data_IF_398000722289
#
_entry.id   IF_398000722289
#
_cell.length_a   1.000
_cell.length_b   1.000
_cell.length_c   1.000
_cell.angle_alpha   90.00
_cell.angle_beta   90.00
_cell.angle_gamma   90.00
#
_symmetry.space_group_name_H-M   'P 1'
#
loop_
_entity.id
_entity.type
_entity.pdbx_description
1 polymer ?
#
# COMPACT_ATOMS: atom_id res chain seq x y z
N UNK A 1 -9.04 13.77 -2.15
CA UNK A 1 -9.12 12.48 -1.82
C UNK A 1 -7.35 12.04 -2.35
N UNK A 2 -7.63 11.71 -3.44
CA UNK A 2 -6.71 11.18 -4.57
C UNK A 2 -5.53 11.38 -4.22
N UNK A 3 -5.30 12.77 -4.24
CA UNK A 3 -4.04 13.68 -4.17
C UNK A 3 -3.28 13.03 -2.71
N UNK A 4 -3.94 12.47 -1.65
CA UNK A 4 -3.52 12.02 -0.24
C UNK A 4 -3.01 11.07 -0.15
N UNK A 5 -3.71 10.08 -0.99
CA UNK A 5 -3.53 8.35 -1.24
C UNK A 5 -2.20 8.72 -2.22
N UNK A 6 -2.29 9.51 -3.59
CA UNK A 6 -0.78 9.49 -3.91
C UNK A 6 0.62 9.80 -3.06
N UNK A 7 0.13 10.67 -2.39
CA UNK A 7 1.34 11.23 -1.19
C UNK A 7 1.49 10.16 -0.91
N UNK A 8 0.83 9.43 -0.16
CA UNK A 8 1.02 8.09 1.14
C UNK A 8 1.50 6.90 0.49
N UNK A 9 0.92 6.95 -1.03
CA UNK A 9 1.91 6.08 -1.08
C UNK A 9 3.27 6.17 -1.88
N UNK A 10 3.21 7.60 -2.36
CA UNK A 10 4.94 8.02 -2.85
C UNK A 10 5.86 7.95 -1.44
N UNK A 11 5.67 8.43 -0.32
CA UNK A 11 6.26 8.67 0.79
C UNK A 11 6.36 7.34 1.47
N UNK A 12 5.39 6.35 1.32
CA UNK A 12 6.14 4.95 1.62
C UNK A 12 7.13 4.02 0.80
N UNK A 13 6.69 4.60 -0.31
CA UNK A 13 7.58 4.39 -1.33
C UNK A 13 8.71 4.91 -1.32
N UNK A 14 9.30 6.02 -0.49
CA UNK A 14 10.67 6.60 -0.35
C UNK A 14 10.89 6.12 1.22
N UNK A 15 10.37 6.37 1.91
CA UNK A 15 10.43 5.67 3.09
C UNK A 15 9.71 4.53 4.09
N UNK A 16 9.82 3.27 3.88
CA UNK A 16 9.16 2.39 3.83
C UNK A 16 9.43 2.08 5.40
N UNK A 17 8.25 1.95 6.54
CA UNK A 17 8.25 2.04 7.68
C UNK A 17 8.62 0.90 7.68
N UNK A 18 9.79 1.14 8.70
CA UNK A 18 10.95 0.18 9.50
C UNK A 18 10.25 -0.94 10.79
N UNK A 19 8.64 -0.74 10.48
CA UNK A 19 8.04 -1.18 11.53
C UNK A 19 7.77 -2.57 11.52
N UNK A 20 8.75 -3.69 11.84
CA UNK A 20 8.35 -4.98 12.55
C UNK A 20 7.51 -5.90 12.20
N UNK A 21 8.17 -7.16 11.60
CA UNK A 21 7.42 -7.70 11.26
C UNK A 21 6.34 -7.90 10.32
N UNK A 22 6.22 -9.10 8.84
CA UNK A 22 5.28 -8.99 7.86
C UNK A 22 3.85 -9.31 8.62
N UNK A 23 3.80 -9.53 9.75
CA UNK A 23 2.49 -9.86 10.12
C UNK A 23 1.66 -8.46 10.82
N UNK A 24 2.49 -7.41 10.70
CA UNK A 24 1.61 -6.17 10.98
C UNK A 24 1.13 -5.25 9.50
N UNK A 25 2.06 -5.83 8.60
CA UNK A 25 1.31 -5.54 7.23
C UNK A 25 -0.39 -4.99 6.63
N UNK A 26 -0.58 -5.86 7.77
CA UNK A 26 -2.46 -5.91 7.60
C UNK A 26 -2.73 -4.53 8.16
N UNK A 27 -2.36 -4.43 9.48
CA UNK A 27 -2.86 -2.60 9.95
C UNK A 27 -2.27 -1.76 9.39
N UNK A 28 -1.66 -1.38 8.12
CA UNK A 28 -0.86 -0.28 7.73
C UNK A 28 -2.30 0.11 6.64
N UNK A 29 -2.45 1.43 6.54
CA UNK A 29 -3.09 1.95 5.46
C UNK A 29 -1.96 1.62 3.73
N UNK A 30 -0.93 1.78 3.89
CA UNK A 30 0.12 1.37 2.91
C UNK A 30 1.32 0.03 3.35
N UNK A 31 0.93 -0.79 2.49
CA UNK A 31 1.93 -1.33 2.77
C UNK A 31 3.52 -1.28 3.09
N UNK A 32 3.85 -1.22 3.90
CA UNK A 32 5.46 -0.84 4.44
C UNK A 32 6.61 -1.48 3.73
N UNK A 33 6.33 -2.77 3.32
CA UNK A 33 7.46 -4.12 3.25
C UNK A 33 7.38 -3.63 1.95
N UNK A 34 8.76 -3.63 1.09
CA UNK A 34 9.56 -3.82 -0.14
C UNK A 34 9.65 -4.76 -0.31
N UNK A 35 9.30 -5.27 -1.73
CA UNK A 35 10.09 -6.29 -2.39
C UNK A 35 9.25 -7.83 -2.43
N UNK A 36 7.67 -7.69 -2.27
CA UNK A 36 6.72 -8.67 -2.48
C UNK A 36 5.56 -8.76 -2.97
N UNK A 37 5.52 -7.26 -3.92
CA UNK A 37 3.71 -7.14 -4.42
C UNK A 37 3.86 -8.27 -5.58
N UNK A 38 4.03 -9.21 -5.98
CA UNK A 38 3.80 -10.51 -6.67
C UNK A 38 3.53 -11.42 -5.90
N UNK A 39 3.60 -11.29 -5.14
CA UNK A 39 2.89 -12.84 -4.07
C UNK A 39 2.31 -12.40 -2.46
N UNK A 40 2.75 -10.84 -1.74
CA UNK A 40 1.67 -10.48 -0.70
C UNK A 40 0.25 -10.12 -1.53
N UNK A 41 0.27 -10.06 -2.73
CA UNK A 41 -1.14 -9.06 -3.54
C UNK A 41 -2.04 -10.83 -3.31
N UNK A 42 -1.87 -11.54 -2.93
CA UNK A 42 -2.46 -13.01 -2.79
C UNK A 42 -3.39 -12.96 -1.38
N UNK A 43 -2.64 -12.55 -0.29
CA UNK A 43 -2.55 -12.57 1.33
C UNK A 43 -3.40 -11.37 1.84
N UNK A 44 -3.38 -10.79 1.07
CA UNK A 44 -4.27 -8.34 1.68
C UNK A 44 -5.19 -9.00 1.38
N UNK A 45 -6.08 -8.41 2.42
CA UNK A 45 -7.71 -8.38 2.34
C UNK A 45 -8.33 -7.03 1.96
N UNK A 46 -6.93 -6.71 1.00
CA UNK A 46 -7.26 -5.10 0.38
C UNK A 46 -6.69 -5.00 -0.75
N UNK A 47 -6.99 -4.38 -1.81
CA UNK A 47 -6.65 -4.25 -2.88
C UNK A 47 -5.42 -3.44 -3.05
N UNK A 48 -4.51 -4.05 -3.94
CA UNK A 48 -3.37 -3.10 -4.23
C UNK A 48 -3.71 -1.35 -4.07
N UNK A 49 -2.52 -0.39 -4.18
CA UNK A 49 -2.59 0.99 -3.94
C UNK A 49 -3.31 1.41 -5.11
N UNK A 50 -2.19 1.12 -6.02
CA UNK A 50 -2.98 1.58 -7.50
C UNK A 50 -4.32 0.97 -8.26
N UNK A 51 -5.20 0.03 -7.94
CA UNK A 51 -5.96 -0.57 -7.92
C UNK A 51 -7.33 0.35 -6.86
N UNK A 52 -6.66 0.93 -6.12
CA UNK A 52 -7.51 2.05 -4.78
C UNK A 52 -7.87 3.36 -5.82
N UNK A 53 -6.55 3.88 -6.19
CA UNK A 53 -6.59 5.11 -7.20
C UNK A 53 -6.89 5.05 -8.46
N UNK A 54 -6.90 4.29 -9.13
CA UNK A 54 -7.49 3.88 -10.28
C UNK A 54 -8.86 3.75 -10.01
N UNK A 55 -9.51 3.09 -9.05
CA UNK A 55 -10.91 3.18 -8.43
C UNK A 55 -11.37 4.59 -8.69
N UNK A 56 -10.91 5.62 -7.84
CA UNK A 56 -11.36 6.20 -7.66
C UNK A 56 -10.93 7.77 -8.74
N UNK A 57 -9.92 7.85 -9.51
CA UNK A 57 -9.94 8.15 -10.89
C UNK A 57 -11.10 7.64 -11.90
N UNK A 58 -11.69 6.77 -11.66
CA UNK A 58 -13.08 6.66 -12.42
C UNK A 58 -13.96 7.15 -11.91
N UNK A 59 -14.08 7.06 -10.71
CA UNK A 59 -15.54 8.10 -9.77
C UNK A 59 -14.86 9.89 -10.46
#
# INVERSE_FOLDING_TARGET
MISALKKLEWENHRKPLDCGSPSNAALCIVNPLRGGDFFIDMFSTHPPMEARIKALEKL
#
